data_IF_352983505768
#
_entry.id   IF_352983505768
#
_cell.length_a   1.000
_cell.length_b   1.000
_cell.length_c   1.000
_cell.angle_alpha   90.00
_cell.angle_beta   90.00
_cell.angle_gamma   90.00
#
_symmetry.space_group_name_H-M   'P 1'
#
loop_
_entity.id
_entity.type
_entity.pdbx_description
1 polymer ?
#
# COMPACT_ATOMS: atom_id res chain seq x y z
N UNK A 1 -6.91 1.42 9.27
CA UNK A 1 -6.86 2.65 8.58
C UNK A 1 -5.42 3.33 8.75
N UNK A 2 -5.22 4.55 8.06
CA UNK A 2 -3.79 5.07 8.31
C UNK A 2 -4.68 6.46 7.92
N UNK A 3 -3.99 7.60 8.89
CA UNK A 3 -4.31 8.88 8.87
C UNK A 3 -3.46 9.82 7.79
N UNK A 4 -3.70 10.54 6.96
CA UNK A 4 -3.26 11.79 6.38
C UNK A 4 -3.63 12.98 7.02
N UNK A 5 -2.00 13.58 7.19
CA UNK A 5 -2.40 15.17 7.98
C UNK A 5 -2.72 15.99 6.50
N UNK A 6 -1.40 16.00 5.38
CA UNK A 6 -1.41 16.91 4.96
C UNK A 6 -1.41 16.27 3.47
N UNK A 7 -1.49 16.62 2.19
CA UNK A 7 -0.94 16.00 0.44
C UNK A 7 -1.40 17.77 0.03
N UNK A 8 -0.39 18.07 -0.40
CA UNK A 8 -0.05 19.40 -1.46
C UNK A 8 0.82 19.25 -2.32
N UNK A 9 0.39 19.65 -3.47
CA UNK A 9 1.32 19.93 -4.94
C UNK A 9 1.56 21.31 -4.95
N UNK A 10 2.65 21.20 -5.51
CA UNK A 10 3.32 22.51 -6.27
C UNK A 10 2.88 22.99 -7.15
N UNK A 11 3.24 24.24 -7.25
CA UNK A 11 3.18 24.59 -9.21
C UNK A 11 4.60 24.12 -9.60
N UNK A 12 4.31 23.73 -11.23
CA UNK A 12 5.07 23.16 -12.09
C UNK A 12 6.98 23.92 -11.98
N UNK A 13 7.86 23.51 -12.02
CA UNK A 13 8.97 24.11 -12.20
C UNK A 13 9.56 23.01 -13.46
N UNK A 14 10.52 24.25 -13.70
CA UNK A 14 11.69 23.48 -14.98
C UNK A 14 13.26 23.37 -14.58
N UNK A 15 13.11 22.03 -14.73
CA UNK A 15 14.89 21.80 -14.46
C UNK A 15 15.29 20.76 -15.80
N UNK A 16 16.51 21.39 -16.28
CA UNK A 16 16.68 20.70 -17.77
C UNK A 16 15.98 20.47 -19.00
N UNK A 17 14.90 21.28 -19.04
CA UNK A 17 14.03 21.27 -20.15
C UNK A 17 13.17 20.05 -19.87
N UNK A 18 12.94 19.88 -18.90
CA UNK A 18 11.87 18.71 -18.08
C UNK A 18 11.37 19.72 -17.25
N UNK A 19 9.92 19.10 -17.09
CA UNK A 19 8.95 20.02 -16.10
C UNK A 19 8.64 18.94 -15.13
N UNK A 20 8.72 19.25 -13.94
CA UNK A 20 8.42 18.91 -12.52
C UNK A 20 7.32 19.63 -11.94
N UNK A 21 6.73 18.69 -10.98
CA UNK A 21 5.99 18.81 -10.06
C UNK A 21 6.38 18.49 -8.56
N UNK A 22 6.04 18.73 -7.32
CA UNK A 22 6.32 18.45 -6.28
C UNK A 22 4.80 17.91 -5.35
N UNK A 23 4.50 16.34 -4.96
CA UNK A 23 3.71 16.56 -4.21
C UNK A 23 4.29 15.69 -2.73
N UNK A 24 4.17 16.76 -1.73
CA UNK A 24 4.10 16.62 -0.15
C UNK A 24 3.16 15.92 0.49
N UNK A 25 3.47 14.86 1.02
CA UNK A 25 2.51 13.89 2.18
C UNK A 25 2.50 14.07 3.19
N UNK A 26 2.12 14.70 4.53
CA UNK A 26 2.38 14.23 5.38
C UNK A 26 1.22 13.17 6.36
N UNK A 27 1.75 11.82 6.94
CA UNK A 27 0.47 11.02 7.30
C UNK A 27 1.44 10.52 8.77
N UNK A 28 0.78 9.94 9.36
CA UNK A 28 0.80 9.36 10.64
C UNK A 28 1.67 8.18 10.80
N UNK A 29 1.84 7.39 9.52
CA UNK A 29 2.00 5.86 9.20
C UNK A 29 1.59 5.40 7.21
N UNK A 30 2.76 4.92 6.57
CA UNK A 30 1.89 4.52 5.48
C UNK A 30 2.29 2.70 5.22
N UNK A 31 1.74 2.19 4.50
CA UNK A 31 1.78 1.45 4.34
C UNK A 31 2.55 0.91 2.87
N UNK A 32 3.24 -0.33 2.72
CA UNK A 32 3.67 -0.57 2.03
C UNK A 32 2.74 -0.30 0.23
N UNK A 33 3.56 0.67 -0.26
CA UNK A 33 3.00 1.05 -1.90
C UNK A 33 1.72 2.40 -1.90
N UNK A 34 1.73 2.33 -0.17
CA UNK A 34 0.33 3.38 -0.20
C UNK A 34 0.52 4.77 -0.65
N UNK A 35 1.39 5.50 -0.48
CA UNK A 35 2.01 6.59 -1.27
C UNK A 35 1.88 6.70 -3.47
N UNK A 36 2.60 5.36 -3.20
CA UNK A 36 2.52 5.54 -5.28
C UNK A 36 1.40 5.00 -5.68
N UNK A 37 0.35 4.61 -4.60
CA UNK A 37 -0.71 3.91 -4.74
C UNK A 37 -1.62 5.40 -5.13
N UNK A 38 -1.91 5.91 -4.17
CA UNK A 38 -2.33 7.45 -4.05
C UNK A 38 -2.02 8.55 -5.80
N UNK A 39 -0.67 8.39 -5.23
CA UNK A 39 -0.51 9.50 -6.48
C UNK A 39 -0.69 9.06 -7.85
N UNK A 40 -0.57 7.24 -8.13
CA UNK A 40 -1.06 6.29 -9.28
C UNK A 40 -2.69 7.28 -9.44
N UNK A 41 -3.60 7.10 -8.32
CA UNK A 41 -4.92 7.38 -8.19
C UNK A 41 -5.53 8.20 -9.03
N UNK A 42 -4.45 9.31 -8.65
CA UNK A 42 -4.42 10.86 -8.88
C UNK A 42 -4.27 11.04 -10.01
N UNK A 43 -3.52 10.61 -10.97
CA UNK A 43 -2.90 11.11 -12.09
C UNK A 43 -3.89 9.54 -13.22
N UNK A 44 -4.12 8.62 -12.86
CA UNK A 44 -5.15 7.97 -13.43
C UNK A 44 -6.76 9.02 -13.42
N UNK A 45 -7.17 9.83 -12.79
CA UNK A 45 -8.70 10.32 -12.47
C UNK A 45 -7.97 11.48 -13.93
N UNK A 46 -6.74 12.06 -13.21
CA UNK A 46 -6.34 13.75 -14.27
C UNK A 46 -6.38 13.00 -15.91
N UNK A 47 -6.05 11.77 -15.94
CA UNK A 47 -6.00 11.53 -17.67
C UNK A 47 -6.97 10.76 -17.99
N UNK A 48 -8.21 10.87 -17.02
CA UNK A 48 -9.36 9.94 -17.27
C UNK A 48 -9.75 8.60 -17.66
N UNK A 49 -8.17 7.83 -17.00
CA UNK A 49 -8.57 6.15 -17.16
C UNK A 49 -9.60 5.84 -15.96
N UNK A 50 -10.13 6.48 -14.79
CA UNK A 50 -11.09 6.41 -14.17
C UNK A 50 -11.60 7.55 -14.03
N UNK A 51 -12.91 7.41 -12.72
CA UNK A 51 -13.15 8.90 -12.30
C UNK A 51 -13.25 8.76 -10.61
N UNK A 52 -13.64 9.71 -9.91
CA UNK A 52 -13.84 10.13 -8.70
C UNK A 52 -14.57 9.05 -7.45
N UNK A 53 -15.09 8.47 -8.56
CA UNK A 53 -15.66 7.20 -8.36
C UNK A 53 -15.51 6.18 -7.56
N UNK A 54 -13.95 5.96 -7.99
CA UNK A 54 -13.56 4.74 -8.04
C UNK A 54 -12.35 5.05 -6.55
N UNK A 55 -12.22 6.88 -6.41
CA UNK A 55 -11.84 6.40 -4.71
C UNK A 55 -12.85 6.45 -3.92
N UNK A 56 -13.86 6.31 -4.26
CA UNK A 56 -14.93 6.26 -3.18
C UNK A 56 -15.29 4.47 -2.75
N UNK A 57 -14.81 3.89 -4.18
CA UNK A 57 -14.47 2.84 -3.79
C UNK A 57 -13.87 1.99 -3.63
N UNK A 58 -12.50 2.55 -3.62
CA UNK A 58 -11.39 2.24 -3.09
C UNK A 58 -10.97 2.07 -1.26
N UNK A 59 -12.15 3.24 -0.83
CA UNK A 59 -12.16 2.61 0.63
C UNK A 59 -13.24 1.79 0.95
N UNK A 60 -13.93 1.07 0.13
CA UNK A 60 -15.35 -0.10 0.22
C UNK A 60 -14.48 -1.55 0.50
N UNK A 61 -14.88 -2.42 0.88
CA UNK A 61 -14.33 -3.89 0.89
C UNK A 61 -14.06 -4.44 -0.15
N UNK A 62 -14.04 -3.58 -1.46
CA UNK A 62 -13.53 -4.33 -2.79
C UNK A 62 -12.15 -4.16 -2.68
N UNK A 63 -11.39 -5.06 -3.60
CA UNK A 63 -9.89 -4.62 -3.66
C UNK A 63 -9.56 -4.44 -5.05
N UNK A 64 -9.67 -3.20 -5.11
CA UNK A 64 -9.59 -2.76 -6.59
C UNK A 64 -8.24 -2.61 -7.42
N UNK A 65 -7.79 -3.17 -8.63
CA UNK A 65 -6.58 -2.57 -9.40
C UNK A 65 -5.99 -1.57 -9.53
N UNK A 66 -5.58 -0.44 -8.10
CA UNK A 66 -4.82 0.60 -8.38
C UNK A 66 -3.38 0.10 -8.55
N UNK A 67 -3.05 1.05 -9.64
CA UNK A 67 -1.69 0.90 -10.64
C UNK A 67 -0.90 1.43 -9.34
N UNK A 68 0.55 1.07 -9.24
CA UNK A 68 1.74 1.22 -8.19
C UNK A 68 2.47 2.51 -9.17
N UNK A 69 2.76 3.73 -8.87
CA UNK A 69 3.27 4.51 -9.68
C UNK A 69 4.93 4.70 -9.57
N UNK A 70 5.89 4.66 -10.61
CA UNK A 70 7.33 4.35 -10.22
C UNK A 70 7.84 4.98 -9.06
N UNK A 71 8.50 4.26 -8.72
CA UNK A 71 9.63 4.63 -6.67
C UNK A 71 10.56 6.00 -7.58
N UNK A 72 11.29 6.09 -8.76
CA UNK A 72 12.29 6.91 -8.50
C UNK A 72 11.93 8.51 -8.02
N UNK A 73 11.11 8.98 -7.91
CA UNK A 73 10.69 10.18 -7.39
C UNK A 73 10.06 10.19 -5.84
N UNK A 74 9.97 9.15 -5.42
CA UNK A 74 9.76 8.90 -4.29
C UNK A 74 10.45 9.45 -3.31
N UNK A 75 10.65 9.96 -2.24
CA UNK A 75 11.79 10.39 -1.36
C UNK A 75 11.17 10.46 0.24
N UNK A 76 11.50 10.26 1.38
CA UNK A 76 11.68 10.32 2.45
C UNK A 76 12.04 12.12 2.78
N UNK A 77 11.30 12.75 2.66
CA UNK A 77 11.32 14.05 3.33
C UNK A 77 11.38 14.34 5.03
N UNK A 78 10.77 13.86 5.66
CA UNK A 78 10.81 14.35 7.19
C UNK A 78 10.53 13.38 8.37
N UNK A 79 11.12 12.87 9.39
CA UNK A 79 10.99 12.03 10.28
C UNK A 79 10.38 12.74 11.58
N UNK A 80 9.10 12.81 11.64
CA UNK A 80 8.39 13.98 12.59
C UNK A 80 8.07 13.36 14.16
N UNK A 81 8.73 14.10 15.21
CA UNK A 81 9.08 13.75 16.48
C UNK A 81 8.30 14.33 17.37
N UNK A 82 7.15 15.58 16.86
CA UNK A 82 6.74 16.38 17.58
C UNK A 82 5.81 15.78 18.70
N UNK A 83 5.38 14.42 18.48
CA UNK A 83 4.56 13.94 19.82
C UNK A 83 5.63 13.61 20.75
N UNK A 84 6.56 12.78 20.50
CA UNK A 84 7.88 12.28 21.59
C UNK A 84 8.21 13.84 21.99
N UNK A 85 8.61 14.31 21.55
CA UNK A 85 9.29 15.98 21.86
C UNK A 85 8.36 16.78 23.26
N UNK A 86 7.34 16.73 22.97
CA UNK A 86 5.84 17.13 23.56
C UNK A 86 5.91 16.46 24.94
N UNK A 87 5.89 14.84 24.68
CA UNK A 87 5.53 14.09 25.61
C UNK A 87 6.55 13.97 26.81
N UNK A 88 7.94 13.95 26.07
CA UNK A 88 9.42 13.26 26.95
C UNK A 88 10.48 14.46 26.85
N UNK A 89 10.41 15.45 25.97
CA UNK A 89 11.84 16.68 25.84
C UNK A 89 11.92 17.29 27.11
N UNK A 90 10.72 17.48 27.66
CA UNK A 90 10.70 18.17 28.89
C UNK A 90 10.79 17.36 30.30
N UNK A 91 10.69 16.54 30.08
CA UNK A 91 11.04 15.35 31.70
C UNK A 91 12.31 15.52 32.75
N UNK A 92 13.16 15.74 32.04
CA UNK A 92 14.90 15.79 32.18
C UNK A 92 15.26 14.58 32.10
N UNK A 93 14.71 13.70 31.61
CA UNK A 93 15.15 12.71 31.16
C UNK A 93 16.17 12.08 29.85
N UNK A 94 14.90 12.64 28.97
CA UNK A 94 15.14 12.60 27.88
C UNK A 94 15.17 14.50 26.95
N UNK A 95 16.17 13.95 25.78
CA UNK A 95 16.58 15.38 24.98
C UNK A 95 15.28 15.10 23.43
N UNK A 96 15.15 16.59 23.71
CA UNK A 96 14.04 16.67 22.14
C UNK A 96 14.87 16.20 21.01
N UNK A 97 14.16 15.53 20.16
CA UNK A 97 14.87 14.93 19.20
C UNK A 97 14.60 16.30 17.89
N UNK A 98 15.51 17.06 17.62
CA UNK A 98 15.51 17.87 16.73
C UNK A 98 16.22 18.24 15.26
N UNK A 99 16.07 18.46 14.46
CA UNK A 99 17.06 18.52 12.82
C UNK A 99 17.31 19.64 12.44
N UNK A 100 16.70 20.77 13.24
CA UNK A 100 17.13 22.38 12.80
C UNK A 100 18.59 22.86 12.83
N UNK A 101 19.29 22.16 13.56
CA UNK A 101 20.67 22.53 12.82
C UNK A 101 21.31 21.90 11.75
N UNK A 102 20.62 20.94 11.60
CA UNK A 102 21.42 19.69 10.23
C UNK A 102 20.19 20.60 8.56
N UNK A 103 19.42 21.38 8.77
CA UNK A 103 18.62 21.48 7.70
C UNK A 103 19.62 22.18 6.17
N UNK A 104 20.69 23.00 6.37
CA UNK A 104 21.57 22.94 5.37
C UNK A 104 22.43 21.71 5.05
N UNK A 105 22.46 20.99 5.54
CA UNK A 105 23.20 19.68 5.12
C UNK A 105 21.95 18.98 4.54
N UNK A 106 20.76 18.44 5.20
CA UNK A 106 19.76 18.00 4.06
C UNK A 106 19.45 18.50 2.62
N UNK A 107 19.23 20.03 3.04
CA UNK A 107 19.13 20.63 1.63
C UNK A 107 19.72 20.54 0.78
N UNK A 108 20.97 20.64 1.19
CA UNK A 108 22.41 20.36 0.02
C UNK A 108 22.34 18.77 -0.49
N UNK A 109 22.35 18.03 0.77
CA UNK A 109 22.38 16.70 -0.02
C UNK A 109 21.19 16.44 -0.85
N UNK A 110 19.78 17.15 -0.90
CA UNK A 110 18.60 16.57 -1.69
C UNK A 110 18.87 17.75 -3.20
N UNK A 111 19.58 18.72 -3.06
CA UNK A 111 19.88 19.50 -4.44
C UNK A 111 21.19 18.78 -4.88
N UNK A 112 22.08 18.29 -4.56
CA UNK A 112 23.37 17.70 -4.73
C UNK A 112 23.51 16.00 -5.34
N UNK A 113 22.68 15.28 -4.93
CA UNK A 113 22.45 14.08 -4.91
C UNK A 113 20.84 13.33 -5.40
N UNK A 114 19.94 13.76 -4.37
CA UNK A 114 18.69 13.28 -4.75
C UNK A 114 18.21 14.40 -6.16
N UNK A 115 18.07 15.32 -6.12
CA UNK A 115 17.08 15.61 -7.35
C UNK A 115 17.94 15.67 -8.91
N UNK A 116 19.42 16.03 -8.28
CA UNK A 116 20.02 15.78 -10.00
C UNK A 116 19.86 13.82 -10.33
N UNK A 117 19.86 12.65 -9.50
CA UNK A 117 19.68 11.79 -9.77
C UNK A 117 18.07 11.20 -10.59
N UNK A 118 17.43 11.87 -9.51
CA UNK A 118 15.80 11.74 -10.54
C UNK A 118 16.21 12.51 -11.51
N UNK A 119 16.13 13.72 -11.78
CA UNK A 119 16.16 14.75 -13.10
C UNK A 119 16.80 13.64 -14.41
N UNK A 120 18.14 13.03 -14.21
CA UNK A 120 19.30 12.37 -15.21
C UNK A 120 18.22 11.08 -15.42
N UNK A 121 17.71 10.14 -14.46
CA UNK A 121 17.26 9.02 -14.73
C UNK A 121 15.94 9.09 -15.88
N UNK A 122 15.12 10.41 -15.48
CA UNK A 122 13.94 10.54 -15.85
C UNK A 122 14.35 10.54 -17.21
N UNK A 123 15.24 11.60 -17.84
CA UNK A 123 15.66 12.33 -18.73
C UNK A 123 16.25 10.88 -19.78
N UNK A 124 17.04 10.34 -19.39
CA UNK A 124 17.84 9.15 -20.34
C UNK A 124 16.89 7.92 -20.08
N UNK A 125 16.13 7.04 -18.92
CA UNK A 125 15.33 6.19 -19.15
C UNK A 125 13.56 6.22 -18.67
N UNK A 126 13.06 7.58 -18.93
CA UNK A 126 12.08 8.22 -19.00
C UNK A 126 10.91 7.02 -18.08
N UNK A 127 11.17 6.81 -17.07
CA UNK A 127 10.39 6.04 -15.83
C UNK A 127 8.79 5.79 -15.99
N UNK A 128 8.29 7.85 -15.49
CA UNK A 128 6.94 7.79 -15.88
C UNK A 128 6.36 7.98 -16.89
N UNK A 129 7.52 8.23 -17.91
CA UNK A 129 6.66 8.32 -19.27
C UNK A 129 6.01 6.74 -19.58
N UNK A 130 7.11 5.53 -19.40
CA UNK A 130 6.62 4.04 -19.78
C UNK A 130 5.81 3.45 -18.96
N UNK A 131 5.89 4.16 -17.86
CA UNK A 131 4.42 3.78 -16.96
C UNK A 131 3.53 4.41 -16.96
N UNK A 132 3.07 5.45 -17.48
CA UNK A 132 2.10 6.35 -18.24
C UNK A 132 1.95 5.69 -18.94
N UNK A 133 2.13 4.99 -20.03
CA UNK A 133 1.66 4.33 -21.74
C UNK A 133 1.15 2.95 -21.23
N UNK A 134 1.12 2.41 -20.25
CA UNK A 134 0.61 1.24 -19.28
C UNK A 134 -0.63 1.52 -18.52
N UNK A 135 -0.88 2.82 -18.36
CA UNK A 135 -2.11 3.76 -17.43
C UNK A 135 -3.15 2.92 -17.52
N UNK A 136 -3.76 2.78 -19.33
CA UNK A 136 -4.84 2.77 -19.47
C UNK A 136 -5.64 1.08 -19.37
N UNK A 137 -4.20 0.11 -19.38
CA UNK A 137 -4.25 -0.89 -19.69
C UNK A 137 -5.27 -1.53 -17.90
N UNK A 138 -4.77 -0.84 -17.06
CA UNK A 138 -5.72 -1.00 -15.44
C UNK A 138 -7.19 -1.30 -15.37
N UNK A 139 -7.24 -2.27 -14.68
CA UNK A 139 -9.15 -2.13 -15.19
C UNK A 139 -10.33 -1.07 -14.37
N UNK A 140 -9.09 -0.89 -13.10
CA UNK A 140 -9.37 0.20 -11.94
C UNK A 140 -10.49 -0.81 -11.10
N UNK A 141 -10.99 -1.58 -11.30
CA UNK A 141 -12.19 -2.67 -10.75
C UNK A 141 -11.40 -3.86 -9.74
N UNK A 142 -12.80 -4.60 -9.69
CA UNK A 142 -11.93 -5.25 -8.22
C UNK A 142 -11.47 -6.48 -9.38
N UNK A 143 -9.94 -6.65 -8.14
CA UNK A 143 -8.75 -7.67 -9.41
C UNK A 143 -9.86 -9.32 -9.16
N UNK A 144 -9.90 -9.51 -10.14
CA UNK A 144 -10.47 -11.17 -10.29
C UNK A 144 -9.48 -11.85 -9.30
N UNK A 145 -10.02 -12.67 -8.45
CA UNK A 145 -9.43 -13.72 -7.40
C UNK A 145 -8.81 -14.55 -8.96
N UNK A 146 -7.63 -14.92 -8.76
CA UNK A 146 -6.83 -15.88 -9.37
C UNK A 146 -7.78 -17.09 -9.02
N UNK A 147 -8.64 -17.83 -9.90
CA UNK A 147 -9.31 -19.48 -9.73
C UNK A 147 -8.62 -20.14 -10.79
N UNK A 148 -7.83 -20.88 -10.00
CA UNK A 148 -6.78 -22.07 -10.91
C UNK A 148 -7.84 -22.29 -11.73
N UNK A 149 -7.73 -22.79 -13.17
CA UNK A 149 -8.35 -23.35 -14.01
C UNK A 149 -8.70 -24.56 -13.67
N UNK A 150 -10.00 -24.68 -13.24
CA UNK A 150 -10.72 -26.25 -12.98
C UNK A 150 -10.50 -27.17 -14.06
N UNK A 151 -9.80 -28.04 -14.38
CA UNK A 151 -9.73 -29.17 -15.69
C UNK A 151 -10.97 -29.77 -15.39
N UNK A 152 -12.06 -29.57 -16.30
CA UNK A 152 -13.31 -30.15 -16.37
C UNK A 152 -13.04 -31.41 -17.03
N UNK A 153 -12.37 -32.40 -15.71
CA UNK A 153 -12.96 -33.94 -16.21
C UNK A 153 -14.24 -34.43 -16.02
N UNK A 154 -14.86 -34.44 -17.24
CA UNK A 154 -16.45 -35.27 -17.08
C UNK A 154 -15.98 -36.42 -17.93
N UNK A 155 -15.80 -37.39 -17.64
CA UNK A 155 -16.72 -38.62 -17.97
C UNK A 155 -16.21 -39.50 -16.46
N UNK A 156 -17.37 -40.32 -15.89
CA UNK A 156 -18.61 -41.29 -15.83
C UNK A 156 -17.92 -42.70 -15.46
N UNK A 157 -18.34 -42.77 -14.94
CA UNK A 157 -18.34 -44.24 -14.58
C UNK A 157 -19.94 -44.12 -13.63
N UNK A 158 -20.71 -45.34 -14.40
CA UNK A 158 -22.20 -45.31 -13.96
C UNK A 158 -22.92 -45.75 -12.96
N UNK A 159 -24.02 -45.78 -12.14
CA UNK A 159 -24.16 -47.24 -11.17
C UNK A 159 -24.54 -48.45 -12.32
N UNK A 160 -25.07 -49.26 -11.52
CA UNK A 160 -25.39 -49.82 -10.05
C UNK A 160 -24.58 -51.44 -9.31
N UNK A 161 -24.30 -52.05 -8.59
CA UNK A 161 -25.40 -52.85 -7.83
C UNK A 161 -25.75 -52.83 -6.73
N UNK A 162 -26.97 -53.25 -5.85
CA UNK A 162 -26.97 -53.37 -4.39
C UNK A 162 -26.91 -54.90 -4.02
N UNK A 163 -26.58 -54.96 -2.41
CA UNK A 163 -27.23 -56.40 -1.97
C UNK A 163 -27.05 -55.90 -0.25
N UNK A 164 -27.46 -56.34 0.40
CA UNK A 164 -27.91 -55.95 1.61
C UNK A 164 -27.33 -56.74 2.73
N UNK A 165 -27.32 -55.95 4.01
CA UNK A 165 -27.88 -56.26 5.03
C UNK A 165 -26.48 -56.65 6.35
N UNK A 166 -26.07 -56.63 7.54
CA UNK A 166 -27.15 -56.48 8.50
C UNK A 166 -26.54 -55.52 9.69
N UNK A 167 -27.32 -55.25 10.59
CA UNK A 167 -26.91 -54.83 12.05
C UNK A 167 -26.12 -54.24 13.49
N UNK A 168 -26.95 -53.39 13.63
CA UNK A 168 -26.86 -52.73 15.15
C UNK A 168 -25.86 -52.30 15.84
N UNK A 169 -25.86 -51.44 17.10
CA UNK A 169 -25.37 -51.00 17.88
C UNK A 169 -24.24 -49.58 17.78
N UNK A 170 -24.44 -48.61 18.19
CA UNK A 170 -25.15 -48.08 19.11
C UNK A 170 -24.55 -47.45 20.32
N UNK A 171 -23.59 -46.06 20.62
CA UNK A 171 -23.37 -45.42 21.56
C UNK A 171 -23.26 -43.85 21.21
N UNK A 172 -24.32 -43.04 21.86
CA UNK A 172 -24.20 -42.08 21.83
C UNK A 172 -23.00 -41.45 23.07
N UNK A 173 -22.19 -40.77 23.67
CA UNK A 173 -22.07 -39.32 24.42
C UNK A 173 -21.34 -38.14 24.06
N UNK A 174 -21.95 -37.05 22.92
CA UNK A 174 -21.96 -35.94 24.15
C UNK A 174 -20.89 -35.36 24.92
N UNK A 175 -21.10 -33.46 24.41
CA UNK A 175 -19.58 -32.80 25.10
C UNK A 175 -19.88 -32.80 26.59
N UNK A 176 -18.66 -32.20 27.01
CA UNK A 176 -18.94 -31.48 27.96
C UNK A 176 -17.23 -30.68 28.35
N UNK A 177 -16.96 -29.62 28.62
CA UNK A 177 -16.50 -28.67 29.72
C UNK A 177 -15.07 -28.45 29.51
N UNK A 178 -14.85 -27.63 29.91
CA UNK A 178 -13.91 -26.32 30.24
C UNK A 178 -12.52 -26.57 30.92
N UNK A 179 -11.41 -25.47 30.94
CA UNK A 179 -10.86 -24.38 31.34
C UNK A 179 -10.11 -25.25 32.57
N UNK A 180 -8.47 -24.66 32.23
CA UNK A 180 -7.96 -23.99 34.09
C UNK A 180 -6.35 -23.47 33.04
N UNK A 181 -6.36 -22.30 33.65
CA UNK A 181 -5.75 -21.49 34.46
C UNK A 181 -4.11 -21.88 34.67
N UNK A 182 -3.68 -20.37 34.31
CA UNK A 182 -2.33 -19.80 34.85
C UNK A 182 -1.59 -21.03 36.18
N UNK A 183 -0.13 -19.94 35.35
CA UNK A 183 0.97 -19.63 36.37
C UNK A 183 2.33 -21.07 36.08
N UNK A 184 3.27 -20.90 36.12
CA UNK A 184 4.42 -20.51 37.06
C UNK A 184 5.84 -20.25 36.25
N UNK A 185 6.05 -19.30 37.66
CA UNK A 185 6.99 -18.30 37.40
C UNK A 185 8.69 -19.10 37.61
N UNK A 186 9.51 -18.81 36.58
CA UNK A 186 11.15 -18.49 36.63
C UNK A 186 11.87 -18.09 36.06
#
# INVERSE_FOLDING_TARGET
MRYIITCECSEPFEQEGLEFLQIQLKGQSFMLHQIRKMVAMAIAIMRGCTSEATIRRAWGPEKLDIPIAPALGLMLEEVHYERYNQKYGGDGLHEPLTWTEKQDMIHTFKKTHIYPTIVETEKTEQSMLNWLENLQLHTYDVREAWTPPTTAAKENCEAEDAVSATDVNGHSVEDDTLQNIENETK
#
